data_IF_285614485176
#
_entry.id   IF_285614485176
#
_cell.length_a   1.000
_cell.length_b   1.000
_cell.length_c   1.000
_cell.angle_alpha   90.00
_cell.angle_beta   90.00
_cell.angle_gamma   90.00
#
_symmetry.space_group_name_H-M   'P 1'
#
loop_
_entity.id
_entity.type
_entity.pdbx_description
1 polymer ?
#
# COMPACT_ATOMS: atom_id res chain seq x y z
N UNK A 1 2.25 12.61 -22.89
CA UNK A 1 1.30 11.25 -22.78
C UNK A 1 1.63 10.69 -21.36
N UNK A 2 0.12 10.61 -20.81
CA UNK A 2 0.41 9.85 -19.78
C UNK A 2 0.25 8.17 -19.66
N UNK A 3 0.65 7.68 -18.67
CA UNK A 3 0.84 6.60 -18.70
C UNK A 3 -0.44 5.77 -17.56
N UNK A 4 -1.49 5.64 -18.32
CA UNK A 4 -2.44 4.93 -17.33
C UNK A 4 -2.24 3.72 -16.48
N UNK A 5 -2.48 3.84 -14.93
CA UNK A 5 -2.23 2.74 -13.87
C UNK A 5 -3.20 2.15 -14.02
N UNK A 6 -2.99 0.31 -14.22
CA UNK A 6 -4.02 -0.36 -13.75
C UNK A 6 -3.90 -1.39 -12.74
N UNK A 7 -4.78 -2.12 -12.95
CA UNK A 7 -4.85 -3.98 -12.04
C UNK A 7 -3.52 -4.17 -12.27
N UNK A 8 -2.80 -4.48 -11.40
CA UNK A 8 -1.36 -5.62 -11.40
C UNK A 8 -0.35 -4.30 -11.39
N UNK A 9 -0.16 -2.99 -11.13
CA UNK A 9 0.66 -2.09 -11.39
C UNK A 9 1.40 -2.26 -9.67
N UNK A 10 2.58 -2.62 -10.23
CA UNK A 10 3.46 -2.52 -9.01
C UNK A 10 3.49 -1.17 -7.71
N UNK A 11 3.32 -1.31 -6.55
CA UNK A 11 3.54 -0.03 -5.81
C UNK A 11 4.54 -0.59 -4.79
N UNK A 12 5.09 0.42 -4.45
CA UNK A 12 6.11 0.56 -3.59
C UNK A 12 6.31 1.49 -2.68
N UNK A 13 6.23 1.29 -1.06
CA UNK A 13 6.68 2.07 -0.59
C UNK A 13 7.90 2.64 -0.17
N UNK A 14 8.47 3.24 0.34
CA UNK A 14 10.23 3.80 0.46
C UNK A 14 10.25 2.75 1.74
N UNK A 15 9.67 2.22 3.04
CA UNK A 15 9.57 2.03 4.05
C UNK A 15 9.17 0.61 4.16
N UNK A 16 9.00 -0.32 3.01
CA UNK A 16 8.45 -1.39 2.26
C UNK A 16 9.58 -2.57 2.20
N UNK A 17 9.74 -3.60 2.46
CA UNK A 17 10.65 -4.64 1.96
C UNK A 17 10.87 -4.97 0.49
N UNK A 18 9.15 -4.96 0.27
CA UNK A 18 8.89 -5.61 -0.65
C UNK A 18 7.54 -4.86 -1.39
N UNK A 19 7.70 -4.86 -3.17
CA UNK A 19 6.77 -4.08 -3.67
C UNK A 19 5.57 -5.25 -3.89
N UNK A 20 4.61 -4.11 -3.58
CA UNK A 20 2.79 -4.76 -3.70
C UNK A 20 1.95 -4.56 -4.99
N UNK A 21 1.42 -5.58 -5.64
CA UNK A 21 0.64 -5.28 -6.75
C UNK A 21 -0.62 -4.25 -6.41
N UNK A 22 -1.40 -3.43 -7.16
CA UNK A 22 -2.01 -3.00 -7.18
C UNK A 22 -3.71 -3.63 -7.45
N UNK A 23 -4.63 -4.02 -6.63
CA UNK A 23 -5.46 -4.26 -6.96
C UNK A 23 -7.10 -3.40 -7.34
N UNK A 24 -7.19 -3.64 -8.30
CA UNK A 24 -8.28 -2.82 -8.87
C UNK A 24 -9.53 -2.88 -8.99
N UNK A 25 -10.53 -2.93 -8.57
CA UNK A 25 -11.75 -3.86 -8.39
C UNK A 25 -12.06 -3.10 -10.00
N UNK A 26 -13.35 -3.89 -11.08
CA UNK A 26 -13.43 -3.64 -12.24
C UNK A 26 -15.39 -2.05 -12.06
N UNK A 27 -14.61 -2.05 -10.75
CA UNK A 27 -16.29 -1.25 -10.37
C UNK A 27 -17.14 0.10 -11.45
N UNK A 28 -15.81 0.63 -12.26
CA UNK A 28 -16.23 1.41 -13.00
C UNK A 28 -16.13 1.04 -14.69
N UNK A 29 -15.85 -0.57 -14.99
CA UNK A 29 -16.04 -0.92 -15.90
C UNK A 29 -15.29 -0.72 -16.98
N UNK A 30 -14.30 0.58 -16.61
CA UNK A 30 -13.17 0.66 -17.87
C UNK A 30 -11.83 -0.03 -17.70
N UNK A 31 -11.30 -0.34 -19.28
CA UNK A 31 -10.22 -1.33 -19.61
C UNK A 31 -9.38 -0.54 -19.69
N UNK A 32 -8.62 -0.53 -19.99
CA UNK A 32 -6.99 -0.31 -20.25
C UNK A 32 -5.79 -1.40 -20.42
N UNK A 33 -6.63 -2.43 -21.32
CA UNK A 33 -5.92 -3.96 -21.38
C UNK A 33 -6.38 -4.56 -19.69
N UNK A 34 -6.42 -4.32 -19.26
CA UNK A 34 -6.67 -4.68 -17.52
C UNK A 34 -7.28 -3.50 -16.46
N UNK A 35 -8.09 -3.78 -15.55
CA UNK A 35 -8.92 -2.69 -14.87
C UNK A 35 -8.12 -1.42 -14.84
N UNK A 36 -8.87 0.42 -15.52
CA UNK A 36 -8.27 0.94 -15.03
C UNK A 36 -8.03 1.89 -13.35
N UNK A 37 -7.08 2.09 -12.89
CA UNK A 37 -6.80 2.46 -11.47
C UNK A 37 -7.80 4.24 -11.77
N UNK A 38 -8.27 4.10 -10.43
CA UNK A 38 -8.70 5.68 -9.90
C UNK A 38 -8.39 6.25 -8.51
N UNK A 39 -8.55 7.34 -8.59
CA UNK A 39 -8.31 7.85 -6.86
C UNK A 39 -8.67 7.24 -5.86
N UNK A 40 -10.42 6.62 -6.33
CA UNK A 40 -10.61 6.30 -5.19
C UNK A 40 -10.22 4.71 -5.06
N UNK A 41 -9.18 3.99 -5.88
CA UNK A 41 -8.30 2.73 -5.25
C UNK A 41 -7.69 2.90 -4.59
N UNK A 42 -7.75 3.52 -3.46
CA UNK A 42 -6.80 3.77 -2.13
C UNK A 42 -6.90 3.51 -1.01
N UNK A 43 -7.94 2.37 -1.14
CA UNK A 43 -8.01 1.39 0.20
C UNK A 43 -7.21 0.76 0.35
N UNK A 44 -6.44 0.82 1.89
CA UNK A 44 -5.99 0.13 2.43
C UNK A 44 -6.67 -1.55 2.21
N UNK A 45 -5.24 -2.32 2.31
CA UNK A 45 -6.30 -4.09 2.36
C UNK A 45 -7.23 -4.45 1.34
N UNK A 46 -7.69 -3.42 0.38
CA UNK A 46 -8.25 -4.18 -0.79
C UNK A 46 -7.62 -3.74 -2.30
N UNK A 47 -7.14 -2.09 -2.21
CA UNK A 47 -6.47 -1.83 -3.55
C UNK A 47 -5.24 -1.95 -2.98
N UNK A 48 -4.27 -1.52 -1.86
CA UNK A 48 -3.57 -1.15 -1.95
C UNK A 48 -2.90 -2.41 -0.60
N UNK A 49 -1.82 -3.66 -1.29
CA UNK A 49 -1.52 -4.76 -0.47
C UNK A 49 -0.41 -4.19 0.84
N UNK A 50 0.01 -4.88 1.54
CA UNK A 50 1.23 -4.91 2.39
C UNK A 50 2.54 -4.79 2.21
N UNK A 51 3.48 -4.12 2.32
CA UNK A 51 4.66 -3.82 1.04
C UNK A 51 5.99 -4.89 2.34
N UNK A 52 5.71 -6.47 2.61
CA UNK A 52 6.14 -6.83 3.48
C UNK A 52 6.34 -6.69 4.88
N UNK A 53 7.43 -6.12 5.59
CA UNK A 53 8.36 -5.93 6.83
C UNK A 53 7.83 -4.28 6.56
N UNK A 54 7.64 -3.35 7.47
CA UNK A 54 7.76 -1.54 7.68
C UNK A 54 9.02 -1.20 8.97
N UNK A 55 9.27 -0.29 8.07
CA UNK A 55 10.31 0.27 8.92
C UNK A 55 10.04 1.48 9.66
N UNK A 56 8.47 2.65 9.52
CA UNK A 56 8.15 3.37 9.39
C UNK A 56 7.79 3.66 10.94
N UNK A 57 8.22 4.33 11.57
CA UNK A 57 7.66 4.02 13.06
C UNK A 57 6.21 5.25 12.65
N UNK A 58 5.80 5.68 11.77
CA UNK A 58 4.10 6.15 11.36
C UNK A 58 3.58 5.35 11.41
N UNK A 59 3.71 3.61 11.28
CA UNK A 59 2.76 2.79 11.38
C UNK A 59 2.12 2.26 12.65
N UNK A 60 1.54 2.32 12.72
CA UNK A 60 0.67 1.90 14.31
C UNK A 60 1.29 0.78 15.00
N UNK A 61 1.37 -0.34 13.99
CA UNK A 61 2.10 -1.83 14.41
C UNK A 61 3.88 -1.31 14.56
N UNK A 62 4.12 -0.45 13.74
CA UNK A 62 5.75 -1.01 13.81
C UNK A 62 5.88 0.58 15.36
N UNK A 63 5.59 1.49 15.97
CA UNK A 63 5.26 2.31 16.17
C UNK A 63 4.72 1.13 18.03
N UNK A 64 3.58 0.81 18.05
CA UNK A 64 3.78 -0.41 19.12
C UNK A 64 4.38 -1.14 19.46
N UNK A 65 5.27 -2.15 18.68
CA UNK A 65 5.83 -3.18 19.15
C UNK A 65 7.38 -2.37 18.94
N UNK A 66 7.53 -0.77 18.59
CA UNK A 66 9.04 -0.41 19.11
C UNK A 66 8.93 0.10 20.34
N UNK A 67 7.90 0.93 20.67
CA UNK A 67 7.58 1.41 22.31
C UNK A 67 7.77 -0.35 22.89
N UNK A 68 6.80 -1.66 22.50
CA UNK A 68 7.18 -2.47 23.66
C UNK A 68 8.85 -3.13 23.63
N UNK A 69 9.28 -2.68 22.65
CA UNK A 69 10.86 -2.88 22.45
C UNK A 69 11.84 -1.62 23.05
N UNK A 70 11.17 -1.05 24.10
CA UNK A 70 11.93 0.11 24.67
C UNK A 70 12.44 1.36 23.71
N UNK A 71 11.97 1.46 22.87
CA UNK A 71 12.58 2.59 21.84
C UNK A 71 13.99 1.88 20.12
N UNK A 72 13.37 0.47 20.88
CA UNK A 72 14.76 -0.35 19.50
C UNK A 72 13.78 -0.46 18.41
N UNK A 73 13.68 -0.18 17.59
CA UNK A 73 13.08 -0.21 15.80
C UNK A 73 12.72 -1.64 15.86
N UNK A 74 11.33 -2.14 15.88
CA UNK A 74 11.27 -3.60 15.61
C UNK A 74 9.77 -3.37 13.98
N UNK A 75 10.99 -3.94 13.18
CA UNK A 75 10.11 -4.09 11.83
C UNK A 75 8.90 -5.35 11.79
N UNK A 76 7.50 -4.90 11.64
CA UNK A 76 6.51 -5.21 11.76
C UNK A 76 5.58 -4.87 10.32
N UNK A 77 5.00 -6.37 10.09
CA UNK A 77 4.23 -6.36 8.47
C UNK A 77 3.44 -4.99 8.53
N UNK A 78 3.75 -4.57 7.58
CA UNK A 78 3.27 -3.43 7.04
C UNK A 78 2.03 -3.14 6.91
N UNK A 79 1.22 -2.50 7.42
CA UNK A 79 -0.17 -2.10 7.54
C UNK A 79 -0.61 -0.62 6.47
N UNK A 80 -0.83 -0.75 5.43
CA UNK A 80 -0.58 0.37 4.69
C UNK A 80 -1.71 1.48 5.18
N UNK A 81 -1.34 3.10 5.22
CA UNK A 81 -2.24 3.68 6.44
C UNK A 81 -2.68 4.62 4.86
N UNK A 82 -3.67 4.60 3.73
CA UNK A 82 -3.49 5.15 2.80
C UNK A 82 -5.37 6.23 3.06
N UNK A 83 -5.12 6.69 4.24
CA UNK A 83 -6.70 7.43 4.69
C UNK A 83 -7.36 8.22 3.45
N UNK A 84 -6.52 8.46 2.85
CA UNK A 84 -7.36 9.45 1.81
C UNK A 84 -7.18 9.11 0.06
N UNK A 85 -7.41 9.69 -0.90
CA UNK A 85 -7.25 9.55 -2.26
C UNK A 85 -6.12 10.12 -2.63
N UNK A 86 -5.23 9.52 -3.64
CA UNK A 86 -4.28 10.10 -4.16
C UNK A 86 -3.90 11.79 -5.04
#
# INVERSE_FOLDING_TARGET
MGIQVTAGTALQCSFGAAPAPLNVLPATGVLAGAPAATVMDHVPMLNIMPFGVCSCVANPMVAAATAAALGALTPMPCVPMTTAPW
#
